data_IF_502692901677
#
_entry.id   IF_502692901677
#
_cell.length_a   1.000
_cell.length_b   1.000
_cell.length_c   1.000
_cell.angle_alpha   90.00
_cell.angle_beta   90.00
_cell.angle_gamma   90.00
#
_symmetry.space_group_name_H-M   'P 1'
#
loop_
_entity.id
_entity.type
_entity.pdbx_description
1 polymer ?
#
# COMPACT_ATOMS: atom_id res chain seq x y z
N UNK A 1 15.50 -3.11 -6.76
CA UNK A 1 14.30 -3.87 -7.01
C UNK A 1 13.57 -3.80 -5.67
N UNK A 2 12.13 -3.66 -5.96
CA UNK A 2 11.54 -2.87 -4.11
C UNK A 2 10.24 -3.88 -4.33
N UNK A 3 9.86 -4.44 -5.50
CA UNK A 3 8.66 -5.03 -5.18
C UNK A 3 8.86 -6.32 -5.21
N UNK A 4 8.69 -6.65 -3.85
CA UNK A 4 8.73 -8.30 -2.90
C UNK A 4 7.26 -8.51 -2.61
N UNK A 5 6.77 -10.12 -3.01
CA UNK A 5 5.62 -10.99 -2.77
C UNK A 5 6.20 -11.62 -1.35
N UNK A 6 5.31 -12.42 -0.74
CA UNK A 6 5.58 -13.56 0.43
C UNK A 6 4.23 -14.00 0.20
N UNK A 7 4.33 -15.20 -0.04
CA UNK A 7 3.23 -16.36 0.11
C UNK A 7 3.72 -17.37 1.48
N UNK A 8 2.43 -17.10 2.52
CA UNK A 8 2.58 -18.07 3.20
C UNK A 8 1.67 -19.09 3.24
N UNK A 9 2.00 -20.49 3.10
CA UNK A 9 0.93 -21.41 3.02
C UNK A 9 0.36 -22.43 4.22
N UNK A 10 -0.33 -22.77 4.60
CA UNK A 10 -0.83 -23.68 6.03
C UNK A 10 0.36 -24.93 5.23
N UNK A 11 1.03 -25.50 6.42
CA UNK A 11 1.56 -27.10 5.89
C UNK A 11 0.93 -28.62 5.36
N UNK A 12 0.77 -28.54 4.09
CA UNK A 12 -0.15 -29.66 3.64
C UNK A 12 1.06 -30.59 3.21
N UNK A 13 1.00 -31.37 4.88
CA UNK A 13 1.91 -32.67 4.79
C UNK A 13 0.95 -33.45 4.09
N UNK A 14 1.83 -34.43 2.80
CA UNK A 14 1.07 -35.62 2.26
C UNK A 14 2.11 -36.64 2.47
N UNK A 15 1.18 -37.67 3.94
CA UNK A 15 2.35 -38.95 4.45
C UNK A 15 1.81 -39.83 3.35
N UNK A 16 3.08 -40.28 2.85
CA UNK A 16 3.42 -41.25 1.76
C UNK A 16 3.88 -42.50 2.77
N UNK A 17 3.18 -43.08 3.00
CA UNK A 17 3.80 -44.55 3.69
C UNK A 17 5.04 -45.14 2.55
N UNK A 18 6.13 -45.05 2.82
CA UNK A 18 7.33 -46.12 2.14
C UNK A 18 7.59 -47.32 3.24
N UNK A 19 6.87 -48.63 2.46
CA UNK A 19 6.97 -49.46 3.16
C UNK A 19 8.85 -49.63 3.52
N UNK A 20 9.31 -50.18 4.73
CA UNK A 20 10.60 -49.77 5.29
C UNK A 20 11.29 -48.59 5.76
N UNK A 21 10.89 -48.20 7.00
CA UNK A 21 11.71 -47.36 7.73
C UNK A 21 12.08 -46.36 7.23
N UNK A 22 11.16 -44.86 7.30
CA UNK A 22 11.46 -43.84 7.34
C UNK A 22 10.15 -42.99 7.28
N UNK A 23 9.49 -41.90 7.93
CA UNK A 23 8.59 -40.67 7.80
C UNK A 23 9.68 -40.04 7.63
N UNK A 24 9.91 -39.65 5.49
CA UNK A 24 10.47 -38.60 5.15
C UNK A 24 9.12 -37.78 5.12
N UNK A 25 9.13 -36.40 5.96
CA UNK A 25 7.72 -35.60 5.77
C UNK A 25 8.41 -34.86 4.19
N UNK A 26 8.13 -35.24 3.42
CA UNK A 26 8.04 -34.66 2.06
C UNK A 26 6.94 -33.29 2.24
N UNK A 27 8.10 -32.14 2.07
CA UNK A 27 6.93 -30.96 1.69
C UNK A 27 6.62 -30.91 0.43
N UNK A 28 5.61 -30.52 0.40
CA UNK A 28 4.89 -30.92 -1.14
C UNK A 28 4.02 -29.34 -1.08
N UNK A 29 4.15 -28.48 -2.00
CA UNK A 29 2.98 -27.88 -2.15
C UNK A 29 1.85 -28.59 -2.61
N UNK A 30 0.32 -28.33 -2.55
CA UNK A 30 -0.99 -28.93 -3.24
C UNK A 30 -0.66 -29.02 -4.31
N UNK A 31 -1.08 -30.06 -4.97
CA UNK A 31 -0.58 -30.63 -6.30
C UNK A 31 -1.89 -30.10 -6.64
N UNK A 32 -2.15 -30.14 -8.30
CA UNK A 32 -3.36 -29.31 -9.24
C UNK A 32 -4.32 -30.33 -8.23
N UNK A 33 -3.97 -31.71 -8.26
CA UNK A 33 -5.45 -33.11 -8.01
C UNK A 33 -5.40 -32.80 -6.92
N UNK A 34 -4.80 -32.06 -5.90
CA UNK A 34 -5.57 -31.78 -4.38
C UNK A 34 -6.41 -30.28 -4.75
N UNK A 35 -7.58 -31.07 -4.15
CA UNK A 35 -8.65 -30.29 -3.87
C UNK A 35 -8.96 -28.84 -3.28
N UNK A 36 -7.78 -28.23 -2.82
CA UNK A 36 -7.16 -27.79 -1.93
C UNK A 36 -7.43 -26.27 -2.16
N UNK A 37 -8.92 -25.40 -1.62
CA UNK A 37 -8.76 -24.46 -2.21
C UNK A 37 -9.25 -23.36 -0.96
N UNK A 38 -8.19 -22.87 -0.30
CA UNK A 38 -8.05 -21.55 0.98
C UNK A 38 -8.79 -20.58 0.45
N UNK A 39 -8.86 -19.81 1.74
CA UNK A 39 -9.03 -19.01 1.52
C UNK A 39 -7.60 -17.68 1.78
N UNK A 40 -7.87 -16.45 1.01
CA UNK A 40 -6.50 -15.78 0.55
C UNK A 40 -6.64 -14.60 1.35
N UNK A 41 -5.98 -14.32 2.23
CA UNK A 41 -5.91 -13.30 3.27
C UNK A 41 -4.74 -12.53 2.35
N UNK A 42 -4.73 -11.07 1.78
CA UNK A 42 -4.12 -10.53 1.24
C UNK A 42 -3.86 -8.58 1.98
N UNK A 43 -2.53 -8.80 2.89
CA UNK A 43 -1.63 -8.22 3.55
C UNK A 43 -1.21 -6.89 3.18
N UNK A 44 -1.56 -5.51 3.02
CA UNK A 44 -0.92 -4.08 2.73
C UNK A 44 -0.62 -3.62 4.07
N UNK A 45 0.67 -3.48 4.28
CA UNK A 45 1.56 -2.97 5.17
C UNK A 45 1.27 -1.18 5.46
N UNK A 46 1.19 -1.13 6.66
CA UNK A 46 0.84 0.34 7.12
C UNK A 46 2.52 1.09 6.95
N UNK A 47 2.67 2.44 7.66
CA UNK A 47 3.59 3.15 8.07
C UNK A 47 3.80 4.61 6.99
N UNK A 48 2.63 5.30 7.01
CA UNK A 48 2.23 6.22 6.67
C UNK A 48 2.73 6.34 5.07
N UNK A 49 2.82 5.63 4.35
CA UNK A 49 3.12 5.92 3.16
C UNK A 49 4.78 5.86 2.92
N UNK A 50 5.62 6.19 4.17
CA UNK A 50 6.89 6.02 3.95
C UNK A 50 7.86 5.29 4.48
N UNK A 51 7.20 4.35 5.16
CA UNK A 51 8.02 3.62 6.16
C UNK A 51 7.34 1.89 5.86
N UNK A 52 7.46 0.79 6.17
CA UNK A 52 7.05 -0.20 6.73
C UNK A 52 7.63 -1.22 5.81
N UNK A 53 7.28 -3.06 5.49
CA UNK A 53 8.13 -3.76 5.28
C UNK A 53 6.62 -4.93 5.26
N UNK A 54 6.73 -5.74 4.03
CA UNK A 54 6.18 -7.36 3.97
C UNK A 54 5.85 -8.28 5.50
N UNK A 55 7.02 -7.58 6.09
CA UNK A 55 7.19 -8.80 7.43
C UNK A 55 6.95 -8.00 8.41
N UNK A 56 5.61 -6.78 8.52
CA UNK A 56 5.43 -5.69 9.54
C UNK A 56 3.61 -6.81 9.91
N UNK A 57 3.75 -7.81 8.94
CA UNK A 57 1.86 -8.69 8.90
C UNK A 57 2.01 -9.40 10.18
N UNK A 58 1.05 -9.35 10.63
CA UNK A 58 0.58 -10.74 11.62
C UNK A 58 0.84 -11.83 11.03
N UNK A 59 2.09 -12.45 11.09
CA UNK A 59 2.25 -13.98 10.57
C UNK A 59 1.91 -14.88 11.45
N UNK A 60 1.33 -14.58 12.90
CA UNK A 60 0.79 -15.53 13.94
C UNK A 60 -0.91 -15.66 12.99
N UNK A 61 -1.34 -15.23 12.79
CA UNK A 61 -2.64 -15.53 11.85
C UNK A 61 -2.74 -16.72 11.14
N UNK A 62 -1.62 -16.85 10.04
CA UNK A 62 -1.18 -18.42 9.73
C UNK A 62 -0.91 -19.29 10.57
N UNK A 63 -0.82 -19.17 12.01
CA UNK A 63 -0.87 -20.53 12.70
C UNK A 63 -1.71 -21.06 13.18
N UNK A 64 -3.01 -19.81 13.15
CA UNK A 64 -4.42 -20.40 13.93
C UNK A 64 -5.02 -21.26 13.05
N UNK A 65 -4.90 -20.92 11.57
CA UNK A 65 -6.09 -20.91 10.52
C UNK A 65 -5.52 -21.82 8.83
N UNK A 66 -6.43 -22.36 8.82
CA UNK A 66 -6.37 -22.90 7.23
C UNK A 66 -6.50 -21.86 6.01
N UNK A 67 -5.27 -21.09 5.87
CA UNK A 67 -5.59 -19.82 4.99
C UNK A 67 -3.97 -19.32 4.77
N UNK A 68 -4.31 -19.08 2.98
CA UNK A 68 -3.06 -18.34 2.08
C UNK A 68 -2.79 -17.05 2.78
N UNK A 69 -1.82 -16.67 3.52
CA UNK A 69 -1.11 -15.27 3.86
C UNK A 69 -0.42 -14.65 2.29
N UNK A 70 -0.89 -13.64 2.10
CA UNK A 70 -0.18 -12.94 1.11
C UNK A 70 0.58 -11.53 1.95
N UNK A 71 1.63 -11.18 1.40
CA UNK A 71 2.09 -9.67 2.17
C UNK A 71 2.87 -9.43 1.01
N UNK A 72 3.46 -7.49 0.82
CA UNK A 72 3.71 -7.33 -0.24
C UNK A 72 4.66 -6.25 0.35
N UNK A 73 6.02 -5.91 -0.24
CA UNK A 73 6.36 -4.38 -0.61
C UNK A 73 5.85 -3.49 -1.34
N UNK A 74 5.47 -2.43 -1.32
CA UNK A 74 5.39 -1.44 -2.17
C UNK A 74 6.27 -0.12 -2.45
N UNK A 75 6.28 0.75 -3.27
CA UNK A 75 7.59 1.64 -3.03
C UNK A 75 6.79 2.81 -2.32
N UNK A 76 7.35 3.86 -1.07
CA UNK A 76 7.30 4.40 -0.44
C UNK A 76 7.85 5.84 -0.67
N UNK A 77 7.62 6.86 0.43
CA UNK A 77 8.30 8.02 0.25
C UNK A 77 8.40 8.54 -1.47
N UNK A 78 9.12 9.25 -1.55
CA UNK A 78 9.51 10.26 -3.00
C UNK A 78 9.30 9.13 -3.96
N UNK A 79 9.81 7.92 -3.65
CA UNK A 79 10.15 6.50 -5.09
C UNK A 79 8.35 6.49 -5.20
N UNK A 80 7.70 5.83 -4.44
CA UNK A 80 5.87 5.53 -4.69
C UNK A 80 5.20 6.91 -4.83
N UNK A 81 5.43 7.96 -4.00
CA UNK A 81 4.52 9.23 -4.03
C UNK A 81 4.62 10.21 -4.70
N UNK A 82 5.86 10.37 -5.28
CA UNK A 82 6.20 11.76 -5.55
C UNK A 82 5.24 12.40 -7.15
N UNK A 83 4.72 13.50 -7.11
CA UNK A 83 3.70 13.71 -8.18
C UNK A 83 4.16 15.40 -8.49
N UNK A 84 3.87 15.55 -10.11
CA UNK A 84 4.20 17.09 -10.17
C UNK A 84 2.47 17.63 -10.72
N UNK A 85 1.76 16.68 -10.65
CA UNK A 85 0.22 16.92 -10.59
C UNK A 85 0.01 17.33 -11.76
N UNK A 86 0.96 16.45 -12.88
CA UNK A 86 0.50 16.56 -14.48
C UNK A 86 0.92 15.34 -15.01
N UNK A 87 0.93 14.92 -16.65
CA UNK A 87 1.30 13.64 -17.10
C UNK A 87 2.58 13.28 -17.04
N UNK A 88 3.51 13.84 -16.65
CA UNK A 88 4.61 13.65 -16.66
C UNK A 88 5.20 13.19 -15.40
N UNK A 89 5.03 13.40 -14.73
CA UNK A 89 4.74 12.37 -13.06
C UNK A 89 3.36 12.26 -12.20
N UNK A 90 2.53 11.59 -12.76
CA UNK A 90 1.09 11.64 -11.93
C UNK A 90 0.96 11.31 -10.49
N UNK A 91 2.06 10.30 -10.13
CA UNK A 91 1.78 9.74 -9.05
C UNK A 91 0.97 8.40 -8.56
N UNK A 92 1.13 8.14 -7.85
CA UNK A 92 0.67 7.06 -6.79
C UNK A 92 1.12 5.32 -7.45
N UNK A 93 2.93 5.72 -7.36
CA UNK A 93 3.58 4.59 -8.29
C UNK A 93 3.03 3.46 -7.22
N UNK A 94 3.12 3.62 -5.71
CA UNK A 94 2.91 2.50 -4.69
C UNK A 94 1.49 1.90 -5.03
N UNK A 95 0.87 3.07 -4.98
CA UNK A 95 -0.92 2.03 -5.46
C UNK A 95 -0.86 1.41 -6.62
N UNK A 96 -0.11 1.73 -7.28
CA UNK A 96 -0.28 0.64 -9.06
C UNK A 96 0.96 -0.08 -8.12
N UNK A 97 1.89 -0.41 -7.66
CA UNK A 97 2.95 -1.72 -7.34
C UNK A 97 1.45 -2.45 -6.55
N UNK A 98 0.55 -1.96 -5.57
CA UNK A 98 -0.43 -3.02 -4.71
C UNK A 98 -1.29 -3.60 -5.66
N UNK A 99 -1.77 -2.76 -6.64
CA UNK A 99 -2.65 -3.38 -7.80
C UNK A 99 -1.85 -4.35 -8.94
N UNK A 100 -1.06 -4.04 -9.09
CA UNK A 100 0.16 -5.30 -9.92
C UNK A 100 0.31 -6.52 -8.66
N UNK A 101 0.55 -6.53 -7.73
CA UNK A 101 0.63 -7.20 -6.98
C UNK A 101 -0.94 -8.17 -5.82
N UNK A 102 -1.83 -7.34 -6.39
CA UNK A 102 -3.16 -7.88 -6.39
C UNK A 102 -3.43 -9.07 -7.92
N UNK A 103 -2.92 -8.21 -8.98
CA UNK A 103 -3.24 -9.03 -10.16
C UNK A 103 -2.67 -10.01 -10.36
N UNK A 104 -1.51 -10.00 -9.46
CA UNK A 104 -0.19 -11.63 -8.97
C UNK A 104 -1.19 -12.49 -8.45
N UNK A 105 -1.70 -11.83 -7.21
CA UNK A 105 -2.42 -12.78 -6.70
C UNK A 105 -3.53 -13.37 -7.35
N UNK A 106 -4.31 -12.91 -7.77
CA UNK A 106 -5.31 -13.57 -8.45
C UNK A 106 -4.42 -14.30 -9.69
N UNK A 107 -4.11 -14.40 -10.34
CA UNK A 107 -3.64 -15.11 -11.22
C UNK A 107 -2.59 -16.12 -10.91
N UNK A 108 -1.87 -16.22 -10.00
CA UNK A 108 -1.01 -16.99 -9.42
C UNK A 108 -2.14 -17.75 -7.79
N UNK A 109 -2.22 -17.56 -7.49
CA UNK A 109 -2.53 -17.99 -5.92
C UNK A 109 -2.95 -19.21 -6.01
N UNK A 110 -3.43 -19.62 -7.07
CA UNK A 110 -4.07 -21.62 -7.29
C UNK A 110 -2.69 -22.46 -7.17
N UNK A 111 -1.99 -21.74 -7.58
CA UNK A 111 -0.53 -22.42 -7.82
C UNK A 111 0.06 -23.19 -6.23
N UNK A 112 -0.44 -22.48 -4.93
CA UNK A 112 -0.48 -22.00 -3.57
C UNK A 112 -1.41 -22.95 -3.19
N UNK A 113 -2.62 -23.51 -3.92
CA UNK A 113 -3.69 -23.86 -2.70
C UNK A 113 -4.43 -22.61 -2.69
N UNK A 114 -4.77 -21.72 -3.17
CA UNK A 114 -5.31 -20.65 -2.94
C UNK A 114 -6.37 -20.49 -3.42
N UNK A 115 -7.51 -20.21 -3.21
CA UNK A 115 -8.79 -19.64 -4.51
C UNK A 115 -8.89 -18.34 -4.65
N UNK A 116 -8.41 -17.92 -6.22
CA UNK A 116 -8.34 -16.70 -6.48
C UNK A 116 -9.48 -15.78 -6.16
N UNK A 117 -10.92 -16.14 -5.89
CA UNK A 117 -12.11 -15.91 -5.90
C UNK A 117 -12.68 -15.70 -4.62
N UNK A 118 -11.21 -16.02 -3.57
CA UNK A 118 -11.55 -16.08 -2.26
C UNK A 118 -10.85 -15.33 -1.59
N UNK A 119 -10.10 -13.90 -2.05
CA UNK A 119 -9.10 -12.98 -1.43
C UNK A 119 -9.82 -11.67 -0.89
N UNK A 120 -9.42 -11.79 0.69
CA UNK A 120 -9.61 -10.39 1.26
C UNK A 120 -8.60 -10.03 1.23
N UNK A 121 -8.81 -8.69 0.97
CA UNK A 121 -7.47 -7.39 1.34
C UNK A 121 -7.45 -6.88 2.69
N UNK A 122 -6.55 -6.69 3.19
CA UNK A 122 -6.47 -5.81 4.79
C UNK A 122 -5.30 -5.36 5.11
N UNK A 123 -5.46 -4.15 5.71
CA UNK A 123 -4.05 -3.61 6.09
C UNK A 123 -4.44 -2.51 7.39
N UNK A 124 -3.34 -2.42 8.41
CA UNK A 124 -3.68 -1.13 9.12
C UNK A 124 -3.16 0.01 8.89
N UNK A 125 -3.37 1.52 9.32
CA UNK A 125 -3.45 2.71 9.12
C UNK A 125 -3.22 3.01 7.93
N UNK A 126 -2.24 3.32 6.87
CA UNK A 126 -2.02 3.29 5.05
C UNK A 126 -2.07 2.40 4.86
N UNK A 127 -1.65 1.20 4.85
CA UNK A 127 -2.45 -0.07 4.53
C UNK A 127 -3.88 -0.43 4.65
N UNK A 128 -5.11 0.32 5.62
CA UNK A 128 -5.76 0.35 5.61
C UNK A 128 -6.61 1.73 4.67
N UNK A 129 -5.62 2.57 4.39
CA UNK A 129 -6.18 3.50 3.29
C UNK A 129 -6.03 2.82 2.05
N UNK A 130 -4.93 2.73 1.71
CA UNK A 130 -4.62 1.59 0.59
C UNK A 130 -5.50 1.04 0.31
N UNK A 131 -6.35 -0.27 1.14
CA UNK A 131 -7.37 -1.37 1.14
C UNK A 131 -8.67 -0.24 0.42
N UNK A 132 -8.46 0.90 1.10
CA UNK A 132 -10.03 1.91 0.52
C UNK A 132 -10.11 2.27 -0.52
N UNK A 133 -8.71 3.11 -1.14
CA UNK A 133 -8.14 3.00 -2.33
C UNK A 133 -8.69 2.23 -3.52
N UNK A 134 -8.83 0.72 -3.08
CA UNK A 134 -8.41 -0.25 -4.06
C UNK A 134 -9.99 -0.38 -3.90
N UNK A 135 -10.73 -0.10 -3.10
CA UNK A 135 -12.23 -0.28 -3.20
C UNK A 135 -12.99 1.25 -4.25
N UNK A 136 -12.57 1.75 -4.20
CA UNK A 136 -12.40 3.19 -4.96
C UNK A 136 -12.23 3.04 -6.67
N UNK A 137 -11.00 2.00 -7.09
CA UNK A 137 -10.53 1.73 -8.31
C UNK A 137 -11.15 0.82 -9.03
N UNK A 138 -11.88 0.84 -9.82
CA UNK A 138 -12.55 -0.32 -11.11
C UNK A 138 -11.36 -1.08 -11.53
N UNK A 139 -10.44 -0.81 -11.50
CA UNK A 139 -9.18 -1.79 -12.04
C UNK A 139 -9.38 -2.65 -11.30
N UNK A 140 -9.81 -2.78 -9.55
CA UNK A 140 -9.39 -3.69 -8.81
C UNK A 140 -10.52 -4.28 -8.87
N UNK A 141 -11.76 -4.40 -9.59
CA UNK A 141 -13.35 -4.93 -9.33
C UNK A 141 -12.37 -6.65 -9.73
N UNK A 142 -13.44 -7.38 -8.99
CA UNK A 142 -12.94 -8.66 -8.96
C UNK A 142 -11.63 -9.08 -8.43
N UNK A 143 -10.67 -8.81 -8.40
CA UNK A 143 -9.36 -9.27 -7.95
C UNK A 143 -9.74 -9.79 -6.15
N UNK A 144 -10.71 -8.92 -5.58
CA UNK A 144 -11.00 -9.28 -4.07
C UNK A 144 -12.54 -9.61 -4.20
N UNK A 145 -13.20 -10.27 -3.03
CA UNK A 145 -14.29 -10.30 -2.52
C UNK A 145 -14.41 -10.02 -0.74
N UNK A 146 -13.34 -9.65 -0.46
CA UNK A 146 -13.97 -8.29 0.90
C UNK A 146 -12.72 -7.94 1.57
N UNK A 147 -13.16 -6.72 2.42
CA UNK A 147 -11.64 -5.86 2.68
C UNK A 147 -12.28 -5.62 4.15
N UNK A 148 -10.61 -5.54 4.84
CA UNK A 148 -10.62 -5.35 6.28
C UNK A 148 -10.13 -4.07 6.50
N UNK A 149 -10.49 -3.19 7.14
CA UNK A 149 -9.40 -1.44 7.23
C UNK A 149 -9.64 -1.07 8.92
N UNK A 150 -8.73 -1.36 9.36
CA UNK A 150 -7.71 -1.12 10.45
C UNK A 150 -7.68 0.53 11.05
N UNK A 151 -8.09 1.32 11.23
CA UNK A 151 -7.55 2.82 11.71
C UNK A 151 -6.98 3.42 10.79
N UNK A 152 -7.92 3.67 9.13
CA UNK A 152 -7.71 4.15 8.37
C UNK A 152 -8.28 3.81 7.14
N UNK A 153 -8.72 4.91 6.69
CA UNK A 153 -9.46 5.31 5.30
C UNK A 153 -9.02 6.55 4.07
N UNK A 154 -9.68 5.94 2.81
CA UNK A 154 -9.68 7.22 1.53
C UNK A 154 -10.00 8.41 1.85
N UNK A 155 -10.62 8.64 3.30
CA UNK A 155 -11.14 9.43 3.72
C UNK A 155 -10.45 10.36 4.91
N UNK A 156 -9.33 9.76 5.57
CA UNK A 156 -8.45 10.44 6.53
C UNK A 156 -7.92 11.72 5.99
N UNK A 157 -7.83 12.18 7.06
CA UNK A 157 -7.21 14.02 6.43
C UNK A 157 -6.18 13.64 5.71
N UNK A 158 -4.70 12.60 6.54
CA UNK A 158 -3.64 12.89 6.15
C UNK A 158 -3.43 11.51 4.80
N UNK A 159 -4.46 10.96 4.31
CA UNK A 159 -4.24 10.04 3.52
C UNK A 159 -4.43 10.44 1.85
N UNK A 160 -4.63 11.87 1.95
CA UNK A 160 -4.60 12.20 0.60
C UNK A 160 -3.85 13.84 0.54
N UNK A 161 -2.61 13.87 -0.15
CA UNK A 161 -1.66 14.68 -0.34
C UNK A 161 -2.31 16.15 -1.51
N UNK A 162 -2.47 16.96 -0.88
CA UNK A 162 -2.37 18.18 -1.55
C UNK A 162 -1.43 18.94 -2.12
N UNK A 163 -1.25 19.90 -2.92
CA UNK A 163 0.15 20.68 -3.38
C UNK A 163 1.21 19.42 -3.97
N UNK A 164 0.94 18.82 -4.09
CA UNK A 164 2.28 17.21 -4.26
C UNK A 164 2.99 17.92 -5.13
N UNK A 165 2.78 18.63 -5.86
CA UNK A 165 4.11 19.63 -6.98
C UNK A 165 5.13 20.31 -6.36
N UNK A 166 4.27 21.57 -5.50
CA UNK A 166 4.96 22.06 -4.70
C UNK A 166 6.17 21.41 -3.76
N UNK A 167 5.50 20.23 -3.07
CA UNK A 167 6.61 19.43 -2.07
C UNK A 167 7.32 18.63 -2.83
N UNK A 168 7.10 18.27 -3.62
CA UNK A 168 8.24 17.54 -5.36
C UNK A 168 9.62 18.15 -5.22
N UNK A 169 8.94 19.79 -5.75
CA UNK A 169 10.11 20.83 -6.28
C UNK A 169 10.84 21.51 -5.22
N UNK A 170 10.27 21.72 -4.10
CA UNK A 170 11.03 21.65 -2.69
C UNK A 170 12.46 20.78 -2.19
N UNK A 171 11.59 19.56 -2.55
CA UNK A 171 12.54 18.39 -2.11
C UNK A 171 13.74 18.45 -3.29
N UNK A 172 13.36 18.96 -4.30
CA UNK A 172 14.39 18.66 -5.50
C UNK A 172 15.54 19.90 -4.88
N UNK A 173 14.52 21.05 -5.00
CA UNK A 173 15.51 22.07 -4.23
C UNK A 173 16.58 22.14 -2.90
N UNK A 174 16.50 21.22 -2.51
CA UNK A 174 17.14 20.97 -1.27
C UNK A 174 17.92 20.04 -1.79
N UNK A 175 18.36 19.54 -2.89
CA UNK A 175 19.38 18.59 -3.59
C UNK A 175 19.74 19.51 -4.66
N UNK A 176 19.53 20.49 -5.10
CA UNK A 176 19.69 21.30 -6.13
C UNK A 176 19.05 22.57 -6.12
N UNK A 177 19.74 23.95 -5.63
CA UNK A 177 18.55 25.26 -5.24
C UNK A 177 18.36 25.64 -6.22
N UNK A 178 18.52 25.23 -7.99
CA UNK A 178 18.05 26.15 -9.14
C UNK A 178 16.75 25.60 -9.16
N UNK A 179 16.11 24.38 -8.71
CA UNK A 179 14.11 24.14 -8.77
C UNK A 179 13.60 24.73 -7.70
N UNK A 180 12.53 25.33 -8.50
CA UNK A 180 11.23 25.92 -7.80
C UNK A 180 9.99 25.09 -8.82
N UNK A 181 8.93 25.48 -7.75
CA UNK A 181 7.51 24.83 -8.71
C UNK A 181 7.07 25.65 -9.45
N UNK A 182 7.45 26.30 -10.31
CA UNK A 182 7.48 26.83 -11.78
C UNK A 182 8.50 26.72 -13.21
N UNK A 183 9.18 25.41 -12.62
CA UNK A 183 9.84 24.36 -13.24
C UNK A 183 9.47 23.78 -14.20
N UNK A 184 9.81 23.32 -15.41
CA UNK A 184 9.44 21.76 -16.13
C UNK A 184 9.32 20.79 -14.97
N UNK A 185 8.40 19.77 -15.34
CA UNK A 185 8.34 18.75 -14.59
C UNK A 185 8.92 17.42 -15.31
N UNK A 186 9.44 17.24 -16.69
CA UNK A 186 10.65 16.74 -17.20
C UNK A 186 11.98 16.83 -16.44
N UNK A 187 12.33 18.17 -16.81
CA UNK A 187 13.52 18.41 -16.06
C UNK A 187 13.52 17.98 -14.35
N UNK A 188 12.43 18.41 -13.95
CA UNK A 188 12.94 17.94 -12.49
C UNK A 188 13.15 16.30 -13.00
N UNK A 189 12.21 15.41 -13.25
CA UNK A 189 12.21 14.12 -13.73
C UNK A 189 13.58 13.48 -13.64
N UNK A 190 13.90 14.19 -14.97
CA UNK A 190 15.32 13.64 -15.38
C UNK A 190 16.27 14.02 -14.61
N UNK A 191 16.36 15.39 -13.80
CA UNK A 191 17.41 15.67 -12.39
C UNK A 191 17.26 14.88 -11.68
N UNK A 192 16.26 14.58 -10.86
CA UNK A 192 16.19 13.61 -9.71
C UNK A 192 16.21 11.73 -10.22
N UNK A 193 16.39 10.65 -11.41
CA UNK A 193 16.77 10.00 -11.67
C UNK A 193 18.09 10.08 -11.70
N UNK A 194 19.06 11.33 -11.83
CA UNK A 194 20.29 10.91 -11.58
C UNK A 194 21.07 10.95 -10.14
N UNK A 195 20.34 11.44 -9.52
CA UNK A 195 20.03 11.53 -7.80
C UNK A 195 19.81 10.48 -7.17
N UNK A 196 21.08 9.49 -6.27
CA UNK A 196 20.87 8.49 -5.74
C UNK A 196 19.69 8.84 -4.47
N UNK A 197 19.03 7.38 -4.71
CA UNK A 197 17.39 6.89 -4.11
C UNK A 197 18.25 7.15 -2.36
N UNK A 198 19.22 7.10 -1.78
CA UNK A 198 18.88 7.55 -0.26
C UNK A 198 19.46 9.24 -0.09
N UNK A 199 19.90 9.79 -1.06
CA UNK A 199 19.95 11.20 -1.42
C UNK A 199 18.38 11.87 -0.95
N UNK A 200 17.77 10.93 -2.21
CA UNK A 200 16.28 12.16 -2.34
C UNK A 200 15.90 11.71 -1.38
N UNK A 201 15.41 10.30 -0.75
CA UNK A 201 15.14 10.20 0.47
C UNK A 201 15.41 10.79 1.62
N UNK A 202 16.62 11.36 1.54
CA UNK A 202 17.03 11.96 2.84
C UNK A 202 16.95 13.49 2.78
N UNK A 203 16.46 14.09 1.51
CA UNK A 203 16.17 15.29 1.23
C UNK A 203 14.46 15.51 1.51
N UNK A 204 13.82 14.21 1.66
CA UNK A 204 12.01 14.14 1.36
C UNK A 204 12.25 13.93 3.23
N UNK A 205 12.69 13.53 4.08
CA UNK A 205 12.88 13.14 4.95
C UNK A 205 13.47 14.81 6.12
N UNK A 206 13.56 15.38 5.50
CA UNK A 206 14.28 17.49 6.06
C UNK A 206 12.86 17.67 5.52
N UNK A 207 12.18 17.54 4.78
CA UNK A 207 11.08 18.17 4.73
C UNK A 207 10.11 18.18 5.53
N UNK A 208 9.60 19.16 6.74
CA UNK A 208 8.98 19.38 7.55
C UNK A 208 7.65 20.21 7.06
N UNK A 209 6.47 19.78 7.58
CA UNK A 209 5.44 19.87 7.35
C UNK A 209 5.05 21.50 8.37
N UNK A 210 5.07 22.69 7.62
CA UNK A 210 5.41 23.93 8.43
C UNK A 210 3.91 23.65 9.28
N UNK A 211 3.67 24.23 10.08
CA UNK A 211 2.23 24.99 10.90
C UNK A 211 1.17 24.98 10.29
N UNK A 212 1.52 25.62 8.79
CA UNK A 212 0.33 25.81 8.10
C UNK A 212 -0.16 24.86 7.38
N UNK A 213 0.31 23.90 7.26
CA UNK A 213 0.48 22.48 6.45
C UNK A 213 -0.10 21.72 7.81
N UNK A 214 -1.25 21.56 7.63
CA UNK A 214 -2.02 20.35 9.35
C UNK A 214 -2.49 19.37 8.02
N UNK A 215 -2.50 17.73 8.86
CA UNK A 215 -3.16 17.00 7.83
C UNK A 215 -4.15 17.24 7.24
N UNK A 216 -5.70 18.49 7.65
CA UNK A 216 -6.63 18.81 7.02
C UNK A 216 -6.39 19.53 5.99
N UNK A 217 -5.39 20.46 5.96
CA UNK A 217 -4.89 21.10 4.57
C UNK A 217 -4.14 20.71 3.48
N UNK A 218 -3.63 19.83 4.25
CA UNK A 218 -1.87 19.33 3.46
C UNK A 218 -2.03 17.82 2.98
N UNK A 219 -2.22 16.94 3.94
CA UNK A 219 -2.17 15.49 4.48
C UNK A 219 -0.68 14.91 4.57
N UNK A 220 -0.12 13.85 4.49
CA UNK A 220 0.79 13.71 4.69
C UNK A 220 1.59 13.56 3.33
N UNK A 221 2.89 14.33 3.74
CA UNK A 221 3.92 13.96 2.45
C UNK A 221 4.27 12.79 2.05
N UNK A 222 3.90 13.10 0.47
CA UNK A 222 4.47 11.45 -0.13
C UNK A 222 3.48 9.95 0.09
N UNK A 223 2.07 11.02 0.20
CA UNK A 223 0.53 10.33 -0.09
C UNK A 223 0.36 10.64 -1.18
N UNK A 224 -1.05 9.32 -1.56
CA UNK A 224 -2.08 9.29 -2.76
C UNK A 224 -2.53 10.84 -3.58
N UNK A 225 -2.31 11.05 -4.31
CA UNK A 225 -2.84 11.86 -5.18
C UNK A 225 -4.11 11.81 -5.83
N UNK A 226 -4.63 12.84 -6.39
CA UNK A 226 -5.99 13.01 -7.61
C UNK A 226 -4.56 13.21 -9.01
N UNK A 227 -4.43 12.03 -9.30
CA UNK A 227 -3.96 12.14 -11.11
C UNK A 227 -4.74 12.94 -12.04
N UNK A 228 -3.98 13.53 -12.90
CA UNK A 228 -4.57 13.90 -14.46
C UNK A 228 -4.71 12.20 -14.84
N UNK A 229 -6.42 12.23 -15.81
CA UNK A 229 -6.59 11.68 -16.32
C UNK A 229 -5.82 11.01 -17.27
N UNK A 230 -4.91 9.88 -17.30
CA UNK A 230 -4.53 8.96 -18.53
C UNK A 230 -4.78 7.43 -17.99
N UNK A 231 -4.61 6.58 -19.15
CA UNK A 231 -5.02 5.01 -19.17
C UNK A 231 -4.27 4.44 -17.97
N UNK A 232 -3.59 4.92 -17.38
CA UNK A 232 -2.58 4.43 -16.19
C UNK A 232 -2.64 4.98 -14.96
N UNK A 233 -3.56 5.71 -15.01
CA UNK A 233 -4.34 6.16 -13.71
C UNK A 233 -4.74 5.88 -12.41
N UNK A 234 -4.35 5.52 -11.40
CA UNK A 234 -5.06 4.69 -10.42
C UNK A 234 -6.71 5.70 -9.89
N UNK A 235 -5.93 6.75 -9.56
CA UNK A 235 -6.95 7.66 -8.83
C UNK A 235 -7.52 9.29 -9.49
N UNK A 236 -8.21 9.13 -10.37
CA UNK A 236 -9.01 10.10 -11.06
C UNK A 236 -9.85 11.46 -10.56
N UNK A 237 -10.29 11.13 -9.12
CA UNK A 237 -11.53 12.03 -8.66
C UNK A 237 -11.26 12.21 -7.33
N UNK A 238 -11.71 13.12 -6.62
CA UNK A 238 -12.09 12.90 -4.96
C UNK A 238 -12.69 11.78 -4.55
N UNK A 239 -12.22 10.97 -3.71
CA UNK A 239 -12.98 10.23 -2.81
C UNK A 239 -14.29 10.49 -2.32
N UNK A 240 -14.53 11.25 -1.59
CA UNK A 240 -15.79 11.60 -1.27
C UNK A 240 -16.71 11.55 -2.26
N UNK A 241 -16.65 11.97 -3.76
CA UNK A 241 -17.16 12.15 -4.86
C UNK A 241 -17.60 10.72 -5.52
N UNK A 242 -16.56 9.76 -5.44
CA UNK A 242 -16.64 8.33 -5.89
C UNK A 242 -17.80 7.77 -5.25
N UNK A 243 -17.38 7.62 -3.71
CA UNK A 243 -18.33 7.13 -2.48
C UNK A 243 -19.56 7.90 -2.68
N UNK A 244 -20.34 9.09 -3.15
CA UNK A 244 -21.79 9.66 -3.15
C UNK A 244 -22.21 8.98 -4.39
N UNK A 245 -21.48 8.48 -5.30
CA UNK A 245 -21.60 8.16 -6.58
C UNK A 245 -22.17 6.94 -6.84
N UNK A 246 -21.77 6.14 -5.40
CA UNK A 246 -21.88 4.51 -5.61
C UNK A 246 -20.98 4.04 -6.53
N UNK A 247 -19.49 4.99 -7.25
CA UNK A 247 -18.29 4.50 -7.57
C UNK A 247 -17.38 3.68 -7.67
N UNK A 248 -17.57 2.50 -7.07
CA UNK A 248 -17.00 1.70 -5.91
C UNK A 248 -16.97 0.13 -6.29
N UNK A 249 -15.64 -1.04 -5.54
CA UNK A 249 -15.78 -1.66 -5.99
C UNK A 249 -16.91 -2.40 -4.65
N UNK A 250 -17.98 -2.67 -4.97
CA UNK A 250 -18.97 -2.95 -3.85
C UNK A 250 -18.75 -4.65 -3.26
N UNK A 251 -17.95 -4.44 -1.85
CA UNK A 251 -17.27 -5.74 -1.09
C UNK A 251 -18.07 -6.07 0.06
N UNK A 252 -18.34 -7.11 0.73
CA UNK A 252 -18.18 -7.06 2.28
C UNK A 252 -17.13 -5.92 3.07
N UNK A 253 -17.31 -5.09 3.94
CA UNK A 253 -16.34 -4.33 4.79
C UNK A 253 -16.27 -4.68 5.97
N UNK A 254 -15.29 -4.95 6.53
CA UNK A 254 -15.08 -4.70 8.03
C UNK A 254 -14.17 -3.18 8.39
N UNK A 255 -14.53 -2.51 8.88
CA UNK A 255 -13.87 -1.32 9.55
C UNK A 255 -13.83 -1.28 10.75
N UNK A 256 -12.56 -0.73 11.12
CA UNK A 256 -12.54 -0.22 12.96
C UNK A 256 -11.56 0.60 13.07
N UNK A 257 -11.62 1.20 14.20
CA UNK A 257 -10.38 1.87 15.17
C UNK A 257 -10.44 1.86 16.23
N UNK A 258 -9.23 1.55 16.99
CA UNK A 258 -9.41 1.74 18.56
C UNK A 258 -9.73 3.01 19.38
N UNK A 259 -10.05 2.58 20.69
CA UNK A 259 -10.59 3.94 21.83
C UNK A 259 -9.92 4.95 21.54
N UNK A 260 -8.69 4.57 21.26
CA UNK A 260 -7.98 5.93 21.75
C UNK A 260 -6.71 5.86 20.58
N UNK A 261 -6.62 6.19 19.25
CA UNK A 261 -5.77 6.38 18.40
C UNK A 261 -4.70 6.75 18.12
N UNK A 262 -4.73 8.01 18.84
CA UNK A 262 -3.49 8.99 19.38
C UNK A 262 -3.17 8.84 20.81
N UNK A 263 -3.37 7.64 21.01
CA UNK A 263 -2.10 7.85 22.23
C UNK A 263 -0.67 7.16 21.93
N UNK A 264 -0.62 6.38 20.95
CA UNK A 264 0.40 6.55 20.21
C UNK A 264 1.19 7.54 19.62
N UNK A 265 0.37 8.73 19.61
CA UNK A 265 1.11 10.32 19.25
C UNK A 265 1.39 10.88 20.23
N UNK A 266 1.10 10.70 21.81
CA UNK A 266 1.28 11.51 23.05
C UNK A 266 3.15 11.96 22.73
N UNK A 267 3.98 10.49 22.62
CA UNK A 267 5.54 11.70 22.87
C UNK A 267 5.84 12.30 21.62
N UNK A 268 4.95 12.54 20.84
CA UNK A 268 5.23 13.66 19.81
C UNK A 268 4.34 15.41 19.70
N UNK A 269 3.33 15.18 21.05
CA UNK A 269 2.34 16.15 21.26
C UNK A 269 2.87 16.80 22.57
N UNK A 270 3.53 15.92 23.33
CA UNK A 270 4.34 16.17 24.47
C UNK A 270 4.72 17.94 24.35
N UNK A 271 5.56 18.23 23.60
CA UNK A 271 6.16 19.48 23.37
C UNK A 271 5.36 20.50 22.91
N UNK A 272 4.16 20.17 22.60
CA UNK A 272 2.83 21.25 22.02
C UNK A 272 2.26 21.85 23.58
N UNK A 273 2.12 21.53 24.67
CA UNK A 273 1.57 21.17 25.51
C UNK A 273 2.10 22.25 26.91
N UNK A 274 2.86 22.87 26.64
CA UNK A 274 3.44 24.21 27.78
C UNK A 274 3.80 25.65 26.69
N UNK A 275 2.37 26.42 26.68
CA UNK A 275 2.36 27.11 26.47
C UNK A 275 1.07 27.82 27.62
#
# INVERSE_FOLDING_TARGET
DCLYINVFTPQVGVFSYIPHDSILRLFQLPSEDNNVSLSVMFFIHGGAFKDGTSMDSASDLIIENDIILVTINYRLGPLGFLSTQDEIVPGNNGLKDQLLALQWAHNNINLFGGDPEKVTIFGQSAGSASCAYHLLNQQSQGLFRGAILQSGSSLSPWAYQRNAREVAFATAALINDTFSTNNDSAELLNFLRTVDANVLTAAAQKMQPSPEYTEVYQGLFWAPVIEVKNPDAFITKKMYGLLQANNIVAVPLLIGMTSEESLGLRDITSKIVDV
#
